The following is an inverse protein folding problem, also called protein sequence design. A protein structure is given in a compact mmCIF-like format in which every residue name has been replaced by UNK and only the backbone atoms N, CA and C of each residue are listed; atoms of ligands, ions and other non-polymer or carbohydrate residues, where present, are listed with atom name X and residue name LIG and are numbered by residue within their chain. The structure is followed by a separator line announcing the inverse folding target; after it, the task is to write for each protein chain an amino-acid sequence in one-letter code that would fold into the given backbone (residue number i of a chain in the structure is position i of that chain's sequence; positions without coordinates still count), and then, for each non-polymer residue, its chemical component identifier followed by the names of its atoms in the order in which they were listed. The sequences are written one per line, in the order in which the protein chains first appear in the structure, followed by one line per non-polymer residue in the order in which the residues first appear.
data_IF_213805494600
#
_entry.id   IF_213805494600
#
_cell.length_a   1.000
_cell.length_b   1.000
_cell.length_c   1.000
_cell.angle_alpha   90.00
_cell.angle_beta   90.00
_cell.angle_gamma   90.00
#
_symmetry.space_group_name_H-M   'P 1'
#
loop_
_entity.id
_entity.type
_entity.pdbx_description
1 polymer ?
#
# COMPACT_ATOMS: atom_id res chain seq x y z
N UNK A 1 22.07 -12.17 -11.95
CA UNK A 1 22.22 -10.73 -11.13
C UNK A 1 21.61 -11.14 -10.17
N UNK A 2 21.61 -11.11 -9.26
CA UNK A 2 21.00 -11.10 -8.35
C UNK A 2 20.32 -10.21 -8.77
N UNK A 3 19.22 -10.24 -8.90
CA UNK A 3 18.41 -9.48 -8.77
C UNK A 3 18.04 -9.77 -7.03
N UNK A 4 18.99 -9.42 -6.24
CA UNK A 4 18.49 -9.14 -4.90
C UNK A 4 17.57 -8.36 -4.77
N UNK A 5 16.22 -8.77 -4.30
CA UNK A 5 15.77 -7.73 -3.68
C UNK A 5 15.74 -7.00 -2.65
N UNK A 6 16.28 -5.69 -2.89
CA UNK A 6 16.38 -4.81 -1.71
C UNK A 6 15.30 -4.55 -1.17
N UNK A 7 14.74 -4.98 0.45
CA UNK A 7 14.37 -5.05 0.83
C UNK A 7 14.40 -3.55 1.79
N UNK A 8 15.57 -3.43 1.27
CA UNK A 8 15.91 -2.09 2.14
C UNK A 8 16.44 -0.95 2.06
N UNK A 9 15.53 0.44 1.70
CA UNK A 9 15.71 1.41 1.18
C UNK A 9 15.87 2.71 2.45
N UNK A 10 16.41 3.32 1.32
CA UNK A 10 17.03 4.36 1.66
C UNK A 10 15.90 5.32 2.53
N UNK A 11 16.58 5.73 3.92
CA UNK A 11 14.77 6.67 4.35
C UNK A 11 15.97 7.51 5.60
N UNK A 12 17.03 7.82 5.27
CA UNK A 12 18.41 8.73 6.16
C UNK A 12 17.43 10.27 6.21
N UNK A 13 17.08 10.75 7.20
CA UNK A 13 16.44 12.13 7.59
C UNK A 13 17.44 13.42 6.52
N UNK A 14 18.75 12.70 6.62
CA UNK A 14 19.34 14.02 5.71
C UNK A 14 19.33 13.96 4.28
N UNK A 15 18.55 13.17 3.58
CA UNK A 15 18.52 12.67 1.98
C UNK A 15 16.50 13.91 2.16
N UNK A 16 15.85 14.16 3.16
CA UNK A 16 14.95 14.85 3.07
C UNK A 16 14.46 15.88 3.59
N UNK A 17 13.62 16.71 3.03
CA UNK A 17 13.44 18.34 3.84
C UNK A 17 12.11 18.44 3.66
N UNK A 18 11.60 19.38 4.19
CA UNK A 18 9.83 19.63 4.50
C UNK A 18 9.21 18.60 4.46
N UNK A 19 9.70 18.35 6.06
CA UNK A 19 8.80 17.32 6.74
C UNK A 19 7.93 17.30 7.52
N UNK A 20 6.62 17.11 6.97
CA UNK A 20 5.51 17.04 8.24
C UNK A 20 4.61 15.72 8.27
N UNK A 21 3.22 15.81 9.03
CA UNK A 21 2.78 14.75 9.05
C UNK A 21 2.22 14.55 7.23
N UNK A 22 2.14 13.27 7.44
CA UNK A 22 1.31 12.62 6.24
C UNK A 22 -0.27 12.70 6.33
N UNK A 23 -1.09 13.24 5.13
CA UNK A 23 -2.14 13.29 5.20
C UNK A 23 -2.92 12.07 6.02
N UNK A 24 -4.35 12.44 6.52
CA UNK A 24 -5.03 11.24 6.86
C UNK A 24 -5.27 10.24 5.22
N UNK A 25 -5.39 8.63 6.03
CA UNK A 25 -5.13 7.59 4.78
C UNK A 25 -6.55 6.84 4.90
N UNK A 26 -7.45 6.77 5.85
CA UNK A 26 -7.72 6.03 6.44
C UNK A 26 -9.40 5.38 5.45
N UNK A 27 -9.63 6.28 4.75
CA UNK A 27 -10.44 6.62 3.64
C UNK A 27 -10.37 5.65 2.30
N UNK A 28 -8.85 6.15 1.88
CA UNK A 28 -8.28 5.24 0.81
C UNK A 28 -7.89 3.69 1.05
N UNK A 29 -7.86 3.29 2.62
CA UNK A 29 -7.35 2.21 2.94
C UNK A 29 -8.61 1.55 2.79
N UNK A 30 -9.82 1.86 3.52
CA UNK A 30 -11.10 1.32 2.90
C UNK A 30 -11.26 1.04 1.65
N UNK A 31 -10.55 1.47 0.42
CA UNK A 31 -11.19 1.87 -0.82
C UNK A 31 -10.03 0.41 -1.85
N UNK A 32 -9.02 0.26 -0.69
CA UNK A 32 -8.38 -0.86 -1.58
C UNK A 32 -9.35 -2.45 -1.56
N UNK A 33 -9.10 -2.92 -2.79
CA UNK A 33 -9.58 -3.89 -2.92
C UNK A 33 -8.91 -5.42 -2.70
N UNK A 34 -8.94 -6.34 -1.87
CA UNK A 34 -7.88 -7.23 -1.44
C UNK A 34 -8.92 -8.31 -2.23
N UNK A 35 -8.27 -8.93 -2.78
CA UNK A 35 -8.86 -9.89 -4.01
C UNK A 35 -8.38 -11.65 -3.93
N UNK A 36 -9.18 -12.43 -4.37
CA UNK A 36 -8.88 -14.36 -4.45
C UNK A 36 -8.54 -14.08 -5.74
N UNK A 37 -7.91 -14.75 -6.75
CA UNK A 37 -7.96 -15.01 -7.91
C UNK A 37 -6.95 -16.31 -8.14
N UNK A 38 -7.28 -16.65 -9.50
CA UNK A 38 -5.89 -18.20 -9.59
C UNK A 38 -5.01 -17.33 -11.19
N UNK A 39 -4.05 -17.81 -10.70
CA UNK A 39 -2.83 -17.09 -11.88
C UNK A 39 -2.96 -17.90 -12.99
N UNK A 40 -3.00 -17.45 -14.41
CA UNK A 40 -3.23 -17.97 -15.55
C UNK A 40 -2.11 -18.96 -16.44
N UNK A 41 -1.01 -18.59 -15.51
CA UNK A 41 0.18 -19.43 -15.74
C UNK A 41 0.64 -20.72 -15.71
N UNK A 42 -0.34 -20.90 -14.20
CA UNK A 42 0.22 -22.23 -13.95
C UNK A 42 -1.31 -22.83 -12.82
N UNK A 43 -2.41 -21.86 -13.06
CA UNK A 43 -3.71 -22.50 -12.39
C UNK A 43 -3.23 -22.29 -10.49
N UNK A 44 -2.30 -21.35 -10.29
CA UNK A 44 -2.28 -21.92 -8.47
C UNK A 44 -3.32 -20.39 -8.37
N UNK A 45 -3.77 -20.72 -7.00
CA UNK A 45 -4.42 -19.76 -6.53
C UNK A 45 -4.18 -18.92 -5.66
N UNK A 46 -4.20 -17.57 -5.17
CA UNK A 46 -4.18 -17.03 -4.15
C UNK A 46 -5.39 -16.22 -3.62
N UNK A 47 -5.42 -16.58 -2.18
CA UNK A 47 -6.79 -16.16 -1.59
C UNK A 47 -6.40 -14.60 -1.55
N UNK A 48 -5.53 -13.66 -0.89
CA UNK A 48 -5.67 -12.57 -0.23
C UNK A 48 -4.37 -11.74 -1.58
N UNK A 49 -4.57 -10.64 -2.37
CA UNK A 49 -3.85 -10.02 -3.64
C UNK A 49 -4.29 -8.52 -3.74
N UNK A 50 -3.66 -8.62 -4.39
CA UNK A 50 -4.53 -7.02 -5.68
C UNK A 50 -4.07 -7.01 -6.80
N UNK A 51 -5.00 -6.47 -7.28
CA UNK A 51 -5.16 -6.76 -8.45
C UNK A 51 -4.29 -4.77 -8.91
N UNK A 52 -2.99 -5.25 -9.64
CA UNK A 52 -2.90 -3.74 -9.70
C UNK A 52 -3.30 -2.56 -10.38
N UNK A 53 -4.13 -2.81 -11.24
CA UNK A 53 -4.92 -1.56 -11.76
C UNK A 53 -5.85 -0.96 -10.86
N UNK A 54 -6.19 -1.80 -9.71
CA UNK A 54 -7.32 -1.39 -8.61
C UNK A 54 -6.61 -0.47 -7.81
N UNK A 55 -5.44 -1.10 -6.95
CA UNK A 55 -4.99 -0.76 -6.48
C UNK A 55 -4.42 0.88 -6.89
N UNK A 56 -3.92 1.02 -7.94
CA UNK A 56 -3.26 2.31 -8.87
C UNK A 56 -4.10 3.30 -8.67
N UNK A 57 -5.81 3.14 -8.60
CA UNK A 57 -6.42 4.12 -8.24
C UNK A 57 -6.21 4.61 -6.78
N UNK A 58 -6.25 3.70 -5.72
CA UNK A 58 -6.73 4.51 -4.49
C UNK A 58 -5.08 4.27 -4.01
N UNK A 59 -3.89 4.25 -4.59
CA UNK A 59 -2.71 3.94 -3.84
C UNK A 59 -1.33 3.93 -4.86
N UNK A 60 -1.46 5.27 -5.65
CA UNK A 60 -0.45 5.24 -7.07
C UNK A 60 0.88 5.06 -6.80
N UNK A 61 1.18 5.22 -5.08
CA UNK A 61 2.64 5.56 -4.83
C UNK A 61 3.39 3.83 -5.21
N UNK A 62 2.92 3.38 -4.67
CA UNK A 62 2.43 1.12 -4.54
C UNK A 62 2.22 0.54 -5.64
N UNK A 63 2.27 1.25 -6.99
CA UNK A 63 1.96 0.86 -8.33
C UNK A 63 2.95 1.25 -9.51
N UNK A 64 3.84 0.16 -9.81
CA UNK A 64 4.65 0.61 -11.22
C UNK A 64 4.00 0.51 -12.06
N UNK A 65 3.80 1.47 -13.10
CA UNK A 65 3.37 1.25 -14.33
C UNK A 65 4.54 1.50 -15.23
N UNK A 66 4.59 0.31 -16.02
CA UNK A 66 5.99 0.17 -17.28
C UNK A 66 5.78 1.62 -18.21
N UNK A 67 6.21 2.05 -18.64
CA UNK A 67 6.64 3.01 -19.92
C UNK A 67 5.96 2.50 -21.26
N UNK A 68 5.76 0.64 -21.07
CA UNK A 68 5.35 0.22 -22.43
C UNK A 68 3.96 -0.59 -21.96
N UNK A 69 2.87 -0.34 -22.79
CA UNK A 69 1.62 -0.78 -22.41
C UNK A 69 1.45 -2.59 -22.37
N UNK A 70 2.79 -3.13 -23.34
CA UNK A 70 2.28 -4.27 -23.16
C UNK A 70 3.34 -5.11 -21.69
N UNK A 71 4.15 -4.40 -21.19
CA UNK A 71 4.54 -4.79 -19.73
C UNK A 71 3.78 -4.66 -18.69
N UNK A 72 4.38 -5.67 -17.66
CA UNK A 72 3.20 -5.78 -16.70
C UNK A 72 3.17 -4.95 -15.74
N UNK A 73 2.29 -4.54 -15.20
CA UNK A 73 2.54 -3.33 -13.88
C UNK A 73 2.83 -4.32 -12.66
N UNK A 74 3.37 -4.09 -11.50
CA UNK A 74 3.95 -4.23 -10.70
C UNK A 74 3.41 -3.76 -8.97
N UNK A 75 3.04 -4.60 -8.29
CA UNK A 75 2.69 -3.42 -7.07
C UNK A 75 3.93 -3.83 -6.23
N UNK A 76 4.14 -2.73 -5.31
CA UNK A 76 5.17 -2.56 -3.99
C UNK A 76 4.77 -2.48 -3.29
N UNK A 77 4.81 -3.50 -2.13
CA UNK A 77 4.11 -3.36 -1.05
C UNK A 77 5.07 -2.71 0.16
N UNK A 78 6.26 -2.31 0.03
CA UNK A 78 6.72 -1.91 0.83
C UNK A 78 6.22 -0.23 0.64
N UNK A 79 6.09 -0.04 -0.25
CA UNK A 79 5.82 1.40 -0.58
C UNK A 79 3.89 2.11 -0.23
N UNK A 80 3.17 0.97 -0.30
CA UNK A 80 1.88 0.84 0.81
C UNK A 80 1.78 1.09 2.26
N UNK A 81 2.59 0.25 2.65
CA UNK A 81 3.05 0.14 4.20
C UNK A 81 2.90 1.07 4.85
N UNK A 82 3.38 2.80 5.20
CA UNK A 82 3.06 4.10 5.41
C UNK A 82 1.86 4.14 5.07
N UNK A 83 1.05 4.06 4.20
CA UNK A 83 -0.77 4.68 4.02
C UNK A 83 -1.64 3.60 5.36
N UNK A 84 -0.95 2.38 5.14
CA UNK A 84 -1.47 1.44 5.96
C UNK A 84 -1.15 2.17 7.25
N UNK A 85 -0.17 2.38 8.03
CA UNK A 85 0.06 2.27 9.47
C UNK A 85 -0.49 3.85 9.76
N UNK A 86 -0.94 5.04 8.80
CA UNK A 86 -1.60 5.34 8.57
C UNK A 86 -2.84 5.69 9.52
N UNK A 87 -3.28 4.88 8.17
CA UNK A 87 -4.73 4.37 8.61
C UNK A 87 -5.26 3.72 10.10
N UNK A 88 -4.33 3.09 10.45
CA UNK A 88 -4.32 1.99 11.67
C UNK A 88 -4.14 2.75 12.90
N UNK A 89 -3.08 4.32 12.48
CA UNK A 89 -3.00 5.04 13.70
C UNK A 89 -4.40 6.21 13.87
N UNK A 90 -5.00 6.27 12.69
CA UNK A 90 -6.12 7.07 12.64
C UNK A 90 -7.62 6.40 12.92
N UNK A 91 -7.60 5.33 12.85
CA UNK A 91 -8.80 4.15 13.20
C UNK A 91 -8.40 4.11 15.10
N UNK A 92 -7.00 3.83 15.19
CA UNK A 92 -6.89 3.94 16.82
C UNK A 92 -7.41 4.58 17.67
N UNK A 93 -7.21 6.03 16.67
CA UNK A 93 -7.71 7.17 17.31
C UNK A 93 -9.24 7.59 17.49
N UNK A 94 -10.32 6.96 16.68
CA UNK A 94 -11.43 7.33 16.12
C UNK A 94 -12.23 6.07 17.89
N UNK A 95 -11.27 4.78 17.73
CA UNK A 95 -11.83 4.16 18.92
C UNK A 95 -11.59 4.87 19.85
N UNK A 96 -10.36 5.19 20.19
CA UNK A 96 -10.26 6.02 21.41
C UNK A 96 -10.74 7.07 22.26
N UNK A 97 -12.14 7.89 21.22
CA UNK A 97 -12.34 8.97 21.02
C UNK A 97 -14.34 7.95 21.39
N UNK A 98 -14.85 6.86 20.65
CA UNK A 98 -15.55 6.74 21.09
C UNK A 98 -15.43 5.59 22.54
N UNK A 99 -14.60 5.09 22.90
CA UNK A 99 -14.24 4.62 23.99
C UNK A 99 -14.83 5.68 25.36
N UNK A 100 -14.17 6.95 24.90
CA UNK A 100 -14.66 8.22 26.10
C UNK A 100 -15.92 8.21 25.88
N UNK A 101 -16.78 8.32 24.75
CA UNK A 101 -17.77 8.88 24.62
C UNK A 101 -18.73 7.78 25.76
N UNK A 102 -18.70 6.63 25.45
CA UNK A 102 -19.58 5.36 26.20
C UNK A 102 -19.22 5.54 27.82
N UNK A 103 -18.54 6.08 28.55
CA UNK A 103 -17.91 5.94 29.95
C UNK A 103 -18.86 7.01 30.38
#
# INVERSE_FOLDING_TARGET
GTTGVLYNITSDQRLKENIVDAPNALDSVNAIKVRSFDWKSDGSHSEYGYIAQELLEVAPEAVHVPAYPEEMMVVDFGKLTPRIIKALQELSAEIEILKQKVN
#
